data_IF_715063581180
#
_entry.id   IF_715063581180
#
_cell.length_a   1.000
_cell.length_b   1.000
_cell.length_c   1.000
_cell.angle_alpha   90.00
_cell.angle_beta   90.00
_cell.angle_gamma   90.00
#
_symmetry.space_group_name_H-M   'P 1'
#
loop_
_entity.id
_entity.type
_entity.pdbx_description
1 polymer ?
#
# COMPACT_ATOMS: atom_id res chain seq x y z
N UNK A 1 -10.74 7.31 -13.89
CA UNK A 1 -9.73 6.94 -13.60
C UNK A 1 -9.85 5.50 -13.36
N UNK A 2 -8.85 4.64 -13.71
CA UNK A 2 -8.85 3.35 -13.83
C UNK A 2 -8.43 2.44 -12.57
N UNK A 3 -9.37 1.68 -11.84
CA UNK A 3 -9.34 1.09 -10.85
C UNK A 3 -8.74 0.30 -10.88
N UNK A 4 -7.80 -0.91 -10.18
CA UNK A 4 -6.90 -1.90 -10.23
C UNK A 4 -7.77 -3.10 -9.39
N UNK A 5 -8.51 -3.57 -9.75
CA UNK A 5 -8.72 -4.88 -8.99
C UNK A 5 -8.39 -5.64 -9.08
N UNK A 6 -7.44 -6.69 -8.56
CA UNK A 6 -6.41 -7.59 -8.50
C UNK A 6 -5.59 -7.45 -10.24
N UNK A 7 -4.92 -6.39 -10.46
CA UNK A 7 -4.98 -5.88 -11.88
C UNK A 7 -4.04 -5.13 -11.79
N UNK A 8 -2.63 -5.41 -12.57
CA UNK A 8 -1.85 -4.10 -13.15
C UNK A 8 -1.43 -3.22 -13.93
N UNK A 9 -1.06 -2.17 -14.21
CA UNK A 9 -1.05 -1.55 -15.36
C UNK A 9 0.81 -1.10 -14.99
N UNK A 10 1.37 -0.98 -16.88
CA UNK A 10 2.74 -0.93 -17.03
C UNK A 10 2.75 0.75 -17.29
N UNK A 11 3.85 1.59 -16.46
CA UNK A 11 3.64 2.95 -16.33
C UNK A 11 5.11 3.63 -16.99
N UNK A 12 5.01 4.36 -18.39
CA UNK A 12 6.61 5.06 -18.86
C UNK A 12 6.20 6.24 -18.59
N UNK A 13 7.95 7.03 -18.34
CA UNK A 13 7.73 8.78 -18.33
C UNK A 13 9.22 8.49 -18.41
N UNK A 14 9.63 10.00 -19.41
CA UNK A 14 10.68 10.16 -19.12
C UNK A 14 11.73 8.87 -19.27
N UNK A 15 11.98 7.68 -20.17
CA UNK A 15 12.64 7.13 -20.41
C UNK A 15 12.31 5.90 -18.88
N UNK A 16 11.70 6.19 -17.77
CA UNK A 16 11.28 5.34 -17.05
C UNK A 16 10.40 4.53 -17.09
N UNK A 17 10.56 3.33 -16.18
CA UNK A 17 9.26 2.56 -16.72
C UNK A 17 9.36 1.64 -15.12
N UNK A 18 7.49 1.77 -15.00
CA UNK A 18 7.56 0.89 -13.67
C UNK A 18 6.00 0.14 -13.79
N UNK A 19 5.78 -0.45 -13.23
CA UNK A 19 4.40 -1.33 -12.86
C UNK A 19 3.92 -0.42 -11.47
N UNK A 20 2.27 -0.44 -11.95
CA UNK A 20 1.86 -0.08 -10.62
C UNK A 20 0.50 -1.09 -10.50
N UNK A 21 0.39 -2.24 -9.59
CA UNK A 21 -0.60 -3.27 -9.42
C UNK A 21 -1.32 -3.07 -8.10
N UNK A 22 -2.76 -3.00 -8.48
CA UNK A 22 -3.71 -3.29 -7.02
C UNK A 22 -4.36 -4.37 -7.14
N UNK A 23 -4.50 -4.80 -5.52
CA UNK A 23 -4.95 -5.84 -5.04
C UNK A 23 -6.55 -5.30 -4.52
N UNK A 24 -7.72 -6.80 -4.46
CA UNK A 24 -9.50 -6.04 -3.63
C UNK A 24 -8.69 -5.96 -2.18
N UNK A 25 -9.58 -4.96 -1.28
CA UNK A 25 -9.66 -5.22 -0.19
C UNK A 25 -10.07 -6.37 0.41
N UNK A 26 -9.45 -7.38 1.34
CA UNK A 26 -9.98 -8.11 2.48
C UNK A 26 -11.04 -8.22 2.89
N UNK A 27 -11.97 -7.46 2.30
CA UNK A 27 -14.00 -7.11 2.75
C UNK A 27 -14.36 -7.02 1.50
N UNK A 28 -13.47 -7.76 0.50
CA UNK A 28 -14.42 -7.36 -0.80
C UNK A 28 -15.15 -8.61 -0.96
N UNK A 29 -14.60 -9.86 -0.53
CA UNK A 29 -15.67 -11.27 -1.08
C UNK A 29 -16.87 -10.76 0.13
N UNK A 30 -17.27 -10.29 0.85
CA UNK A 30 -18.47 -9.91 1.95
C UNK A 30 -19.75 -9.24 1.03
N UNK A 31 -19.01 -8.71 -0.52
CA UNK A 31 -20.08 -7.28 -1.42
C UNK A 31 -19.64 -8.47 -2.55
N UNK A 32 -19.54 -9.85 -2.77
CA UNK A 32 -19.51 -11.01 -3.68
C UNK A 32 -18.29 -10.15 -4.54
N UNK A 33 -16.91 -9.50 -4.31
CA UNK A 33 -16.05 -9.81 -5.68
C UNK A 33 -14.82 -10.77 -4.64
N UNK A 34 -13.93 -10.44 -5.72
CA UNK A 34 -12.81 -11.05 -5.45
C UNK A 34 -11.45 -11.03 -3.97
N UNK A 35 -11.50 -11.59 -3.64
CA UNK A 35 -10.55 -11.48 -2.46
C UNK A 35 -9.17 -10.59 -2.82
N UNK A 36 -8.35 -9.97 -2.09
CA UNK A 36 -6.85 -9.86 -2.32
C UNK A 36 -6.33 -11.01 -3.45
N UNK A 37 -5.96 -11.07 -4.22
CA UNK A 37 -4.92 -12.02 -5.20
C UNK A 37 -3.85 -10.96 -5.83
N UNK A 38 -2.56 -11.16 -5.11
CA UNK A 38 -1.08 -10.82 -5.53
C UNK A 38 -0.70 -11.38 -6.41
N UNK A 39 -0.89 -12.76 -6.51
CA UNK A 39 -0.47 -13.63 -8.04
C UNK A 39 -1.01 -13.19 -9.51
N UNK A 40 -2.46 -12.75 -9.08
CA UNK A 40 -3.04 -12.18 -10.17
C UNK A 40 -2.15 -11.08 -10.72
N UNK A 41 -2.60 -9.99 -9.65
CA UNK A 41 -2.46 -8.64 -9.69
C UNK A 41 -0.73 -8.45 -10.45
N UNK A 42 0.36 -9.30 -9.92
CA UNK A 42 1.48 -9.18 -10.46
C UNK A 42 1.82 -10.46 -11.70
N UNK A 43 0.79 -10.54 -12.05
CA UNK A 43 0.84 -11.45 -13.64
C UNK A 43 1.18 -11.21 -14.97
N UNK A 44 2.37 -11.69 -15.75
CA UNK A 44 2.43 -10.88 -16.89
C UNK A 44 3.51 -9.63 -16.88
N UNK A 45 3.97 -9.27 -15.66
CA UNK A 45 4.69 -8.35 -14.87
C UNK A 45 6.21 -9.10 -15.37
N UNK A 46 7.28 -7.98 -15.90
CA UNK A 46 8.64 -8.44 -15.96
C UNK A 46 9.36 -8.37 -14.67
N UNK A 47 10.25 -9.59 -14.20
CA UNK A 47 11.03 -10.04 -12.79
C UNK A 47 11.32 -8.73 -12.26
N UNK A 48 12.05 -7.65 -13.73
CA UNK A 48 13.53 -6.49 -12.99
C UNK A 48 11.99 -5.61 -12.78
N UNK A 49 10.77 -5.39 -13.36
CA UNK A 49 10.46 -4.41 -13.42
C UNK A 49 9.87 -3.42 -11.58
N UNK A 50 10.28 -2.25 -11.53
CA UNK A 50 9.70 -1.99 -10.51
C UNK A 50 8.26 -2.11 -10.37
N UNK A 51 8.14 -2.27 -9.02
CA UNK A 51 7.01 -2.40 -9.14
C UNK A 51 5.61 -1.65 -7.53
N UNK A 52 4.95 -0.63 -7.72
CA UNK A 52 4.35 -0.12 -6.61
C UNK A 52 2.76 -0.70 -6.48
N UNK A 53 2.86 -1.62 -5.04
CA UNK A 53 1.41 -1.98 -4.79
C UNK A 53 0.43 -1.07 -4.09
N UNK A 54 -0.36 -0.88 -4.75
CA UNK A 54 -2.01 -0.55 -3.77
C UNK A 54 -2.55 -1.35 -3.81
N UNK A 55 -1.79 -1.63 -2.23
CA UNK A 55 -3.44 -2.35 -1.06
C UNK A 55 -3.47 -1.92 0.24
N UNK A 56 -5.09 -1.83 0.33
CA UNK A 56 -5.62 -0.92 1.19
C UNK A 56 -5.16 -1.22 2.65
N UNK A 57 -5.01 -2.62 3.00
CA UNK A 57 -4.57 -3.01 4.38
C UNK A 57 -3.09 -3.29 4.16
N UNK A 58 -2.44 -3.11 5.64
CA UNK A 58 -0.75 -3.11 5.68
C UNK A 58 -0.72 -4.43 6.07
N UNK A 59 -1.62 -5.42 6.44
CA UNK A 59 -1.47 -6.83 7.07
C UNK A 59 -1.08 -7.70 5.78
N UNK A 60 -0.02 -8.32 6.47
CA UNK A 60 0.73 -9.63 4.90
C UNK A 60 1.52 -8.83 4.19
N UNK A 61 2.50 -7.56 4.43
CA UNK A 61 3.11 -5.95 3.73
C UNK A 61 4.41 -7.98 3.50
N UNK A 62 4.74 -8.51 4.18
CA UNK A 62 5.49 -9.47 4.04
C UNK A 62 5.97 -10.54 3.05
N UNK A 63 4.23 -10.95 2.28
CA UNK A 63 3.99 -11.26 1.07
C UNK A 63 4.35 -10.40 0.12
N UNK A 64 3.92 -9.75 0.19
CA UNK A 64 4.52 -8.31 -0.93
C UNK A 64 5.96 -8.08 -1.20
N UNK A 65 6.47 -8.02 -0.17
CA UNK A 65 8.04 -7.88 -0.21
C UNK A 65 8.81 -9.18 -0.37
N UNK A 66 8.15 -10.36 -0.21
CA UNK A 66 8.72 -11.70 -0.74
C UNK A 66 8.07 -11.92 -2.18
N UNK A 67 7.52 -11.40 -3.16
CA UNK A 67 7.07 -11.06 -4.07
C UNK A 67 7.80 -10.27 -5.09
N UNK A 68 8.58 -9.28 -4.54
CA UNK A 68 9.43 -8.54 -5.27
C UNK A 68 9.11 -6.82 -5.32
N UNK A 69 7.70 -6.66 -4.60
CA UNK A 69 7.43 -5.42 -4.45
C UNK A 69 8.56 -4.67 -4.06
N UNK A 70 8.13 -3.37 -4.54
CA UNK A 70 9.53 -2.68 -4.40
C UNK A 70 8.75 -1.29 -3.37
N UNK A 71 7.67 -0.73 -3.38
CA UNK A 71 6.95 0.30 -2.65
C UNK A 71 5.36 -0.71 -2.58
N UNK A 72 5.09 -0.73 -1.23
CA UNK A 72 3.56 -0.57 -0.92
C UNK A 72 3.27 0.46 -0.19
N UNK A 73 1.67 1.05 -0.57
CA UNK A 73 1.21 1.96 -0.57
C UNK A 73 -0.19 1.43 -0.36
N UNK A 74 -0.58 2.08 1.63
CA UNK A 74 -1.41 1.37 1.96
C UNK A 74 -2.21 2.38 3.15
N UNK A 75 -3.66 2.57 3.89
CA UNK A 75 -3.75 2.92 4.78
C UNK A 75 -4.75 2.26 5.61
N UNK A 76 -5.96 2.44 5.56
CA UNK A 76 -7.21 1.22 6.54
C UNK A 76 -6.69 1.64 8.03
N UNK A 77 -5.52 1.98 8.85
CA UNK A 77 -5.56 2.24 9.98
C UNK A 77 -5.70 3.75 10.28
N UNK A 78 -6.07 4.77 9.64
CA UNK A 78 -5.96 5.84 10.13
C UNK A 78 -5.11 6.42 11.04
N UNK A 79 -3.91 5.74 11.40
CA UNK A 79 -3.48 6.33 11.87
C UNK A 79 -3.32 5.98 13.50
N UNK A 80 -4.32 4.83 13.88
CA UNK A 80 -4.88 4.49 14.94
C UNK A 80 -5.56 5.04 15.79
N UNK A 81 -6.08 6.22 15.00
CA UNK A 81 -7.06 7.38 15.40
C UNK A 81 -7.14 8.22 16.71
N UNK A 82 -6.22 7.52 18.12
CA UNK A 82 -6.18 8.52 18.91
C UNK A 82 -4.23 7.81 19.61
N UNK A 83 -3.87 8.88 19.40
CA UNK A 83 -2.26 8.36 20.01
C UNK A 83 -1.75 7.85 21.60
N UNK A 84 -1.69 6.53 21.29
CA UNK A 84 -1.22 5.60 23.03
C UNK A 84 -2.13 4.69 22.89
N UNK A 85 -3.25 5.19 22.06
CA UNK A 85 -4.47 3.61 22.05
C UNK A 85 -4.23 3.00 20.19
N UNK A 86 -3.58 3.46 19.86
CA UNK A 86 -3.08 2.63 18.62
C UNK A 86 -2.27 1.37 18.97
N UNK A 87 -1.46 1.53 19.96
CA UNK A 87 -0.65 0.47 20.42
C UNK A 87 -1.63 -1.06 20.56
N UNK A 88 -3.36 -1.03 21.18
CA UNK A 88 -4.20 -2.25 20.82
C UNK A 88 -4.16 -2.73 19.41
N UNK A 89 -4.40 -1.42 18.43
CA UNK A 89 -4.96 -1.99 17.14
C UNK A 89 -3.75 -2.38 16.22
N UNK A 90 -2.08 -2.50 16.85
CA UNK A 90 -1.25 -2.78 15.93
C UNK A 90 -0.92 -4.03 15.72
N UNK A 91 -1.29 -4.80 16.89
CA UNK A 91 -1.36 -6.26 16.26
C UNK A 91 -1.94 -7.17 15.45
N UNK A 92 -3.70 -6.24 15.24
CA UNK A 92 -4.28 -6.80 14.42
C UNK A 92 -4.04 -5.98 12.85
N UNK A 93 -3.07 -5.19 12.79
CA UNK A 93 -2.49 -4.89 11.52
C UNK A 93 -0.67 -5.27 11.24
N UNK A 94 -0.27 -6.19 11.91
CA UNK A 94 0.57 -6.66 11.97
C UNK A 94 2.15 -5.68 12.07
N UNK A 95 1.86 -4.91 12.83
CA UNK A 95 2.42 -3.57 13.70
C UNK A 95 2.56 -2.34 13.20
N UNK A 96 2.02 -2.30 11.68
CA UNK A 96 2.07 -1.27 11.11
C UNK A 96 0.63 0.02 11.44
N UNK A 97 0.57 1.36 11.54
CA UNK A 97 -0.30 2.02 11.87
C UNK A 97 0.24 3.09 11.03
N UNK A 98 1.18 3.97 11.08
CA UNK A 98 1.55 5.32 10.46
C UNK A 98 2.87 5.51 9.95
N UNK A 99 3.46 6.04 8.88
CA UNK A 99 4.22 6.63 8.23
C UNK A 99 5.13 5.31 7.23
N UNK A 100 6.60 5.88 7.17
CA UNK A 100 7.30 4.97 6.63
C UNK A 100 8.37 3.66 7.35
N UNK A 101 7.51 1.84 6.35
CA UNK A 101 8.23 0.92 7.26
C UNK A 101 9.52 0.25 6.03
N UNK A 102 9.91 -0.42 6.62
CA UNK A 102 11.08 -1.42 6.01
C UNK A 102 10.30 -2.53 6.16
N UNK A 103 9.98 -3.42 5.14
CA UNK A 103 9.55 -4.91 4.92
C UNK A 103 10.53 -5.18 3.84
N UNK A 104 11.55 -6.23 4.81
CA UNK A 104 12.93 -6.63 3.51
C UNK A 104 13.50 -5.60 2.68
N UNK A 105 13.08 -6.58 1.48
CA UNK A 105 13.41 -4.99 0.48
C UNK A 105 12.34 -3.98 0.15
N UNK A 106 11.06 -4.27 0.57
CA UNK A 106 10.38 -3.16 0.54
C UNK A 106 10.37 -2.27 1.26
N UNK A 107 9.85 -1.11 0.01
CA UNK A 107 9.21 0.06 1.71
C UNK A 107 7.70 -0.13 1.75
N UNK A 108 7.21 -0.15 3.24
CA UNK A 108 5.49 0.22 3.15
C UNK A 108 5.27 1.95 3.56
N UNK A 109 4.40 2.46 3.11
CA UNK A 109 3.54 3.45 4.10
C UNK A 109 2.35 3.04 3.54
N UNK A 110 2.09 3.89 4.87
CA UNK A 110 0.56 3.38 5.84
C UNK A 110 0.20 4.84 6.00
N UNK A 111 -0.50 5.41 5.11
CA UNK A 111 -1.08 6.76 5.11
C UNK A 111 -2.13 7.37 6.25
N UNK A 112 -2.38 8.23 7.05
CA UNK A 112 -3.31 8.22 7.70
C UNK A 112 -4.37 9.17 7.18
N UNK A 113 -4.60 9.10 6.05
CA UNK A 113 -5.63 9.64 5.31
C UNK A 113 -5.90 11.43 5.87
N UNK A 114 -7.00 11.89 4.74
CA UNK A 114 -6.94 12.94 4.57
C UNK A 114 -8.28 13.36 5.82
N UNK A 115 -8.83 12.90 6.16
CA UNK A 115 -10.62 13.25 7.01
C UNK A 115 -10.98 11.84 8.18
N UNK A 116 -12.14 11.83 8.67
CA UNK A 116 -12.50 11.15 9.57
C UNK A 116 -12.86 9.77 9.30
N UNK A 117 -12.76 8.75 9.96
CA UNK A 117 -13.44 7.53 9.15
C UNK A 117 -14.76 7.23 9.60
N UNK A 118 -16.00 7.14 9.05
CA UNK A 118 -17.21 7.55 9.40
C UNK A 118 -17.82 6.62 10.88
N UNK A 119 -17.36 5.20 10.83
CA UNK A 119 -17.25 3.97 11.95
C UNK A 119 -16.69 4.90 13.19
N UNK A 120 -16.19 5.59 13.28
CA UNK A 120 -15.34 6.29 14.49
C UNK A 120 -14.92 7.73 14.15
N UNK A 121 -15.90 8.86 14.50
CA UNK A 121 -15.64 10.37 14.05
C UNK A 121 -14.45 10.63 14.74
N UNK A 122 -13.56 10.43 15.08
CA UNK A 122 -12.74 10.64 16.60
C UNK A 122 -11.23 10.59 16.21
N UNK A 123 -10.48 11.69 16.03
CA UNK A 123 -9.37 11.96 15.80
C UNK A 123 -8.30 12.69 16.86
N UNK A 124 -7.77 12.07 17.51
CA UNK A 124 -6.51 13.22 18.67
C UNK A 124 -5.19 12.62 18.24
N UNK A 125 -4.63 13.94 18.11
CA UNK A 125 -3.22 13.87 17.90
C UNK A 125 -2.67 13.08 16.91
N UNK A 126 -3.54 12.59 15.91
CA UNK A 126 -2.74 11.97 14.57
C UNK A 126 -3.27 13.06 13.54
N UNK A 127 -2.47 13.43 12.86
CA UNK A 127 -2.66 14.50 11.95
C UNK A 127 -2.82 13.85 10.58
N UNK A 128 -3.88 14.62 9.71
CA UNK A 128 -4.39 14.69 8.29
C UNK A 128 -3.55 14.78 7.36
N UNK A 129 -3.05 13.61 6.22
CA UNK A 129 -2.28 13.83 5.63
C UNK A 129 -2.58 13.62 3.86
N UNK A 130 -1.98 14.24 2.99
CA UNK A 130 -1.64 14.35 1.63
C UNK A 130 -0.36 14.06 1.38
N UNK A 131 0.24 12.74 0.74
CA UNK A 131 1.42 12.49 0.93
C UNK A 131 1.86 12.35 -0.64
N UNK A 132 2.80 13.55 -1.15
CA UNK A 132 3.26 12.91 -2.23
C UNK A 132 5.03 12.31 -2.80
N UNK A 133 5.26 11.64 -3.51
CA UNK A 133 5.77 10.38 -3.93
C UNK A 133 6.73 10.76 -5.10
N UNK A 134 7.61 11.58 -5.10
CA UNK A 134 8.71 11.30 -5.99
C UNK A 134 9.77 10.46 -6.25
N UNK A 135 9.22 9.87 -7.18
CA UNK A 135 10.33 8.47 -7.53
C UNK A 135 11.50 8.78 -8.70
N UNK A 136 12.55 8.64 -8.25
CA UNK A 136 13.41 8.89 -9.39
C UNK A 136 13.91 7.63 -9.94
N UNK A 137 14.59 7.38 -10.83
CA UNK A 137 15.46 6.04 -11.57
C UNK A 137 16.61 6.23 -11.20
N UNK A 138 17.82 5.30 -10.63
CA UNK A 138 18.97 5.63 -10.08
C UNK A 138 19.25 5.86 -11.73
N UNK A 139 20.70 6.81 -11.55
CA UNK A 139 21.33 7.20 -12.57
C UNK A 139 22.03 5.76 -13.06
N UNK A 140 21.87 5.83 -14.50
CA UNK A 140 22.81 4.33 -15.05
C UNK A 140 24.44 4.46 -14.85
N UNK A 141 24.78 3.28 -14.24
CA UNK A 141 26.00 3.19 -13.79
C UNK A 141 26.76 3.60 -14.92
N UNK A 142 27.92 4.45 -15.31
CA UNK A 142 28.96 4.37 -16.49
C UNK A 142 29.63 3.44 -16.39
#
# INVERSE_FOLDING_TARGET
>A
MRVLTNSNVTLGRNGGVLAVAGVTDEAAPSFGMDGPNLDIALQGLDRGLPVILLKHRPIGSSLSAAKGVGLQLSGHTHGGMIKGLDLIGQYANGGFVSGMYQVGAMKLYVSNGTALWNGFPIRLGVPSEITEFVLRARPSAQ
#
